data_IF_433322608318
#
_entry.id   IF_433322608318
#
_cell.length_a   1.000
_cell.length_b   1.000
_cell.length_c   1.000
_cell.angle_alpha   90.00
_cell.angle_beta   90.00
_cell.angle_gamma   90.00
#
_symmetry.space_group_name_H-M   'P 1'
#
loop_
_entity.id
_entity.type
_entity.pdbx_description
1 polymer ?
#
# COMPACT_ATOMS: atom_id res chain seq x y z
N UNK A 1 3.00 -12.00 -8.63
CA UNK A 1 1.71 -12.97 -8.68
C UNK A 1 0.85 -11.42 -8.84
N UNK A 2 -0.33 -11.64 -9.75
CA UNK A 2 -1.21 -10.57 -9.60
C UNK A 2 -2.85 -10.76 -9.10
N UNK A 3 -3.03 -10.42 -7.91
CA UNK A 3 -4.40 -10.87 -7.14
C UNK A 3 -5.65 -10.39 -8.10
N UNK A 4 -6.39 -10.97 -8.74
CA UNK A 4 -7.48 -9.97 -9.42
C UNK A 4 -9.17 -11.03 -9.88
N UNK A 5 -10.15 -10.35 -9.22
CA UNK A 5 -11.70 -11.01 -9.81
C UNK A 5 -11.79 -10.97 -11.59
N UNK A 6 -10.73 -10.14 -11.97
CA UNK A 6 -11.07 -9.72 -13.49
C UNK A 6 -10.08 -10.60 -14.06
N UNK A 7 -10.29 -11.12 -15.47
CA UNK A 7 -10.52 -11.80 -16.72
C UNK A 7 -9.60 -10.43 -17.09
N UNK A 8 -8.12 -10.78 -16.50
CA UNK A 8 -6.75 -10.09 -16.78
C UNK A 8 -6.31 -11.25 -17.50
N UNK A 9 -5.50 -11.00 -18.35
CA UNK A 9 -3.74 -11.35 -19.01
C UNK A 9 -2.51 -10.50 -18.99
N UNK A 10 -1.71 -10.98 -18.50
CA UNK A 10 -0.54 -10.61 -18.30
C UNK A 10 0.25 -10.17 -19.75
N UNK A 11 0.52 -9.50 -20.22
CA UNK A 11 1.64 -9.29 -21.47
C UNK A 11 3.34 -9.82 -20.61
N UNK A 12 3.35 -9.85 -19.47
CA UNK A 12 4.98 -10.37 -19.00
C UNK A 12 4.95 -11.80 -18.57
N UNK A 13 6.08 -12.47 -19.03
CA UNK A 13 5.89 -14.15 -19.06
C UNK A 13 5.88 -14.22 -17.07
N UNK A 14 6.53 -13.49 -16.82
CA UNK A 14 6.88 -13.52 -15.05
C UNK A 14 5.87 -13.32 -14.58
N UNK A 15 4.88 -12.70 -15.05
CA UNK A 15 3.34 -12.22 -14.10
C UNK A 15 2.87 -13.29 -14.05
N UNK A 16 2.54 -13.84 -13.07
CA UNK A 16 1.26 -14.83 -12.51
C UNK A 16 0.30 -14.30 -12.36
N UNK A 17 -1.03 -14.31 -13.28
CA UNK A 17 -2.26 -13.89 -12.57
C UNK A 17 -2.85 -14.95 -11.85
N UNK A 18 -3.62 -14.34 -10.89
CA UNK A 18 -3.83 -15.37 -9.62
C UNK A 18 -5.54 -15.16 -9.71
N UNK A 19 -6.40 -15.98 -10.33
CA UNK A 19 -8.07 -15.72 -9.85
C UNK A 19 -8.45 -15.62 -8.37
N UNK A 20 -8.93 -15.11 -7.83
CA UNK A 20 -9.33 -14.78 -6.22
C UNK A 20 -10.76 -14.16 -6.61
N UNK A 21 -11.86 -14.43 -5.37
CA UNK A 21 -13.01 -14.04 -5.29
C UNK A 21 -12.82 -12.28 -5.25
N UNK A 22 -13.89 -11.28 -5.75
CA UNK A 22 -13.43 -10.26 -5.67
C UNK A 22 -13.71 -9.42 -4.22
N UNK A 23 -12.64 -8.81 -4.17
CA UNK A 23 -12.45 -8.05 -2.58
C UNK A 23 -13.50 -6.73 -2.94
N UNK A 24 -14.63 -6.76 -1.95
CA UNK A 24 -15.51 -5.58 -2.18
C UNK A 24 -15.71 -4.67 -1.07
N UNK A 25 -14.82 -5.06 -0.60
CA UNK A 25 -13.94 -4.31 0.90
C UNK A 25 -12.75 -3.92 1.23
N UNK A 26 -12.29 -3.07 2.29
CA UNK A 26 -11.30 -2.66 2.66
C UNK A 26 -11.13 -3.64 3.52
N UNK A 27 -11.97 -3.68 4.52
CA UNK A 27 -11.92 -5.19 5.32
C UNK A 27 -11.72 -7.07 4.74
N UNK A 28 -12.53 -7.14 3.37
CA UNK A 28 -12.14 -7.81 2.89
C UNK A 28 -10.89 -8.16 2.39
N UNK A 29 -10.20 -6.95 1.89
CA UNK A 29 -8.51 -6.74 1.81
C UNK A 29 -7.55 -7.45 3.02
N UNK A 30 -7.85 -6.93 4.21
CA UNK A 30 -7.19 -6.97 5.40
C UNK A 30 -7.85 -8.48 5.76
N UNK A 31 -8.93 -9.04 5.58
CA UNK A 31 -8.56 -10.86 5.79
C UNK A 31 -7.95 -11.81 4.66
N UNK A 32 -8.45 -11.21 3.82
CA UNK A 32 -7.56 -11.97 2.26
C UNK A 32 -5.89 -11.87 2.54
N UNK A 33 -5.31 -10.44 3.42
CA UNK A 33 -3.79 -10.52 3.36
C UNK A 33 -3.56 -11.11 4.96
N UNK A 34 -4.30 -11.42 5.86
CA UNK A 34 -4.11 -11.84 6.76
C UNK A 34 -4.14 -13.47 6.89
N UNK A 35 -4.54 -14.03 6.20
CA UNK A 35 -5.60 -15.27 5.98
C UNK A 35 -5.21 -16.04 5.04
N UNK A 36 -5.02 -15.64 3.84
CA UNK A 36 -5.33 -16.65 2.69
C UNK A 36 -4.18 -15.97 1.95
N UNK A 37 -3.31 -15.18 1.35
CA UNK A 37 -2.35 -14.56 0.96
C UNK A 37 -1.15 -15.90 1.38
N UNK A 38 -0.72 -16.66 2.73
CA UNK A 38 0.01 -17.34 3.19
C UNK A 38 0.29 -18.53 2.06
N UNK A 39 -1.14 -18.83 1.71
CA UNK A 39 -1.49 -20.16 0.61
C UNK A 39 -0.66 -20.02 -0.71
N UNK A 40 -0.46 -18.85 -0.94
CA UNK A 40 -0.18 -18.25 -2.23
C UNK A 40 1.86 -18.05 -2.30
N UNK A 41 2.34 -17.71 -1.15
CA UNK A 41 3.49 -17.56 -0.93
C UNK A 41 4.27 -18.77 -0.79
N UNK A 42 5.26 -18.88 -1.65
CA UNK A 42 6.42 -20.35 -1.11
C UNK A 42 7.65 -20.22 -1.02
N UNK A 43 8.03 -18.12 -1.07
CA UNK A 43 9.27 -17.67 -0.60
C UNK A 43 9.57 -17.17 0.58
N UNK A 44 10.45 -17.08 1.20
CA UNK A 44 11.28 -16.49 2.35
C UNK A 44 10.10 -15.29 2.69
N UNK A 45 10.10 -14.55 2.09
CA UNK A 45 9.36 -13.01 1.73
C UNK A 45 8.20 -12.62 0.71
N UNK A 46 7.67 -12.14 1.17
CA UNK A 46 6.43 -11.47 -0.02
C UNK A 46 6.92 -9.90 -0.21
N UNK A 47 6.78 -9.28 -1.26
CA UNK A 47 6.86 -7.52 -1.02
C UNK A 47 5.42 -8.05 -2.05
N UNK A 48 4.67 -7.14 -1.08
CA UNK A 48 3.53 -6.57 -1.59
C UNK A 48 3.58 -5.38 -1.82
N UNK A 49 2.31 -4.93 -2.80
CA UNK A 49 2.22 -3.87 -3.76
C UNK A 49 1.19 -3.63 -4.26
N UNK A 50 0.66 -2.33 -4.12
CA UNK A 50 -0.76 -2.30 -4.29
C UNK A 50 -0.62 -0.89 -5.14
N UNK A 51 -1.76 -0.74 -6.44
CA UNK A 51 -1.72 0.09 -7.37
C UNK A 51 -1.10 1.39 -7.14
N UNK A 52 -1.15 1.51 -6.09
CA UNK A 52 -0.59 3.31 -5.69
C UNK A 52 0.37 2.94 -5.24
N UNK A 53 1.30 2.43 -4.92
CA UNK A 53 2.54 2.03 -4.78
C UNK A 53 3.53 1.05 -5.88
N UNK A 54 4.69 1.59 -5.57
CA UNK A 54 5.42 0.35 -6.26
C UNK A 54 7.19 1.22 -6.38
N UNK A 55 7.70 -0.16 -7.12
CA UNK A 55 9.32 0.15 -6.34
C UNK A 55 9.84 1.28 -7.24
N UNK A 56 10.51 2.18 -7.01
CA UNK A 56 11.09 3.41 -7.69
C UNK A 56 12.42 2.93 -8.37
N UNK A 57 13.41 2.71 -7.43
CA UNK A 57 14.89 1.72 -7.85
C UNK A 57 15.00 0.83 -7.30
N UNK A 58 15.30 -0.67 -8.11
CA UNK A 58 15.61 -1.61 -7.48
C UNK A 58 16.91 -1.72 -7.19
N UNK A 59 18.10 -0.63 -7.40
CA UNK A 59 19.17 -0.46 -6.74
C UNK A 59 19.30 0.07 -5.51
N UNK A 60 18.33 0.61 -5.20
CA UNK A 60 18.13 0.92 -3.32
C UNK A 60 17.92 -0.34 -2.57
N UNK A 61 17.78 -1.50 -3.01
CA UNK A 61 17.21 -3.09 -2.07
C UNK A 61 18.86 -3.04 -1.48
N UNK A 62 18.24 -3.52 -0.42
CA UNK A 62 19.01 -4.17 0.92
C UNK A 62 18.78 -5.44 1.36
N UNK A 63 19.94 -6.09 1.27
CA UNK A 63 19.99 -7.49 1.87
C UNK A 63 19.30 -7.39 3.13
N UNK A 64 19.58 -6.59 3.94
CA UNK A 64 18.83 -6.26 5.64
C UNK A 64 17.64 -5.99 5.41
N UNK A 65 16.60 -5.94 4.70
CA UNK A 65 15.14 -6.05 4.50
C UNK A 65 14.69 -7.34 4.69
N UNK A 66 15.38 -8.29 4.14
CA UNK A 66 15.03 -9.39 4.69
C UNK A 66 15.35 -10.15 6.03
N UNK A 67 15.77 -9.45 6.75
CA UNK A 67 16.15 -9.86 8.41
C UNK A 67 15.20 -8.81 8.62
N UNK A 68 14.12 -8.52 8.49
CA UNK A 68 13.07 -8.12 9.31
C UNK A 68 11.80 -9.05 8.96
N UNK A 69 10.83 -9.49 9.53
CA UNK A 69 9.74 -10.41 9.65
C UNK A 69 8.27 -9.02 8.53
N UNK A 70 8.47 -8.19 9.09
CA UNK A 70 7.96 -6.79 8.28
C UNK A 70 8.49 -5.54 8.41
N UNK A 71 8.51 -5.69 6.46
CA UNK A 71 9.09 -3.73 6.54
C UNK A 71 7.63 -2.82 5.70
N UNK A 72 7.63 -1.93 6.31
CA UNK A 72 6.81 -1.17 4.89
C UNK A 72 7.14 0.27 5.19
N UNK A 73 6.62 1.53 4.83
CA UNK A 73 6.61 2.45 5.55
C UNK A 73 6.30 3.11 6.82
N UNK A 74 7.20 3.94 7.28
CA UNK A 74 7.07 4.29 8.72
C UNK A 74 5.93 5.73 8.96
N UNK A 75 5.12 5.53 10.32
CA UNK A 75 4.30 6.57 10.45
C UNK A 75 4.24 7.31 11.32
N UNK A 76 4.26 8.41 10.84
CA UNK A 76 4.66 9.73 11.45
C UNK A 76 3.75 10.33 13.03
N UNK A 77 2.57 9.48 12.73
CA UNK A 77 1.38 9.51 13.86
C UNK A 77 2.04 8.78 14.73
N UNK A 78 2.98 7.68 15.57
CA UNK A 78 3.29 7.70 16.43
C UNK A 78 4.66 7.42 16.82
N UNK A 79 5.25 7.54 18.00
CA UNK A 79 6.31 7.71 18.67
C UNK A 79 6.90 6.72 19.71
N UNK A 80 6.20 5.65 19.53
CA UNK A 80 5.61 4.75 20.98
C UNK A 80 7.37 3.73 20.59
N UNK A 81 7.43 3.92 18.83
CA UNK A 81 8.65 2.67 18.62
C UNK A 81 7.67 1.78 18.08
N UNK A 82 6.39 1.67 17.97
CA UNK A 82 5.81 1.04 16.99
C UNK A 82 5.38 1.81 15.73
N UNK A 83 5.93 2.28 15.05
CA UNK A 83 5.65 3.23 13.73
C UNK A 83 6.01 2.87 12.92
N UNK A 84 6.52 1.92 12.32
CA UNK A 84 6.50 0.78 10.97
C UNK A 84 5.23 0.23 10.88
N UNK A 85 4.85 0.29 9.56
CA UNK A 85 3.36 -0.28 9.23
C UNK A 85 3.56 0.06 7.69
N UNK A 86 2.01 0.58 7.04
CA UNK A 86 2.03 0.95 5.77
C UNK A 86 1.85 -0.73 4.97
N UNK A 87 0.34 -1.50 4.89
CA UNK A 87 0.05 -2.57 4.47
C UNK A 87 0.26 -2.85 2.88
N UNK A 88 0.19 -1.56 2.06
CA UNK A 88 0.06 -1.11 0.94
C UNK A 88 1.45 -1.12 0.17
N UNK A 89 2.40 -0.56 0.65
CA UNK A 89 4.08 -1.25 -0.28
C UNK A 89 4.52 -1.99 1.25
N UNK A 90 4.78 -3.45 1.66
CA UNK A 90 5.29 -3.71 2.60
C UNK A 90 5.93 -5.43 2.21
N UNK A 91 7.26 -5.69 2.73
CA UNK A 91 7.49 -7.27 2.55
C UNK A 91 7.32 -7.72 4.05
N UNK A 92 7.11 -8.53 3.63
CA UNK A 92 6.45 -9.69 4.70
C UNK A 92 7.11 -11.26 4.84
N UNK A 93 7.55 -11.62 5.64
CA UNK A 93 8.15 -12.83 6.44
C UNK A 93 7.02 -14.06 5.87
N UNK A 94 7.49 -14.99 5.45
CA UNK A 94 6.20 -16.29 5.72
C UNK A 94 5.88 -16.85 7.10
N UNK A 95 6.73 -16.74 7.87
CA UNK A 95 6.59 -17.13 9.00
C UNK A 95 5.64 -16.08 9.86
N UNK A 96 5.78 -14.63 9.61
CA UNK A 96 4.49 -13.76 9.94
C UNK A 96 3.43 -13.77 9.60
N UNK A 97 3.32 -14.21 8.42
CA UNK A 97 1.96 -14.45 7.34
C UNK A 97 1.56 -15.80 8.51
N UNK A 98 2.16 -17.06 8.10
CA UNK A 98 1.89 -18.11 9.33
C UNK A 98 1.29 -18.05 10.31
N UNK A 99 2.05 -16.92 11.35
CA UNK A 99 1.55 -16.10 12.66
C UNK A 99 0.73 -15.95 12.99
N UNK A 100 -0.14 -14.55 11.97
CA UNK A 100 -1.37 -13.96 11.94
C UNK A 100 -2.55 -15.13 11.61
N UNK A 101 -2.21 -16.53 11.55
CA UNK A 101 -3.52 -17.08 11.17
C UNK A 101 -3.29 -18.20 12.89
N UNK A 102 -2.72 -18.01 13.59
CA UNK A 102 -2.97 -18.46 15.16
C UNK A 102 -4.27 -18.26 15.69
N UNK A 103 -4.87 -19.37 16.51
CA UNK A 103 -5.67 -18.49 17.23
C UNK A 103 -5.57 -17.19 18.24
N UNK A 104 -4.49 -17.22 18.73
CA UNK A 104 -3.52 -16.10 19.38
C UNK A 104 -4.13 -14.76 18.72
N UNK A 105 -3.90 -14.58 17.14
CA UNK A 105 -4.05 -13.91 16.43
C UNK A 105 -5.73 -13.06 16.66
N UNK A 106 -5.18 -11.78 17.18
CA UNK A 106 -6.53 -10.81 17.07
C UNK A 106 -6.55 -10.52 15.53
N UNK A 107 -7.66 -10.73 14.54
CA UNK A 107 -7.73 -10.27 13.51
C UNK A 107 -8.12 -8.64 13.58
N UNK A 108 -7.97 -8.25 12.73
CA UNK A 108 -8.71 -6.23 12.85
C UNK A 108 -8.02 -5.87 11.51
N UNK A 109 -9.14 -5.18 11.28
CA UNK A 109 -9.11 -4.19 9.75
C UNK A 109 -8.53 -2.58 10.31
N UNK A 110 -6.98 -1.64 10.00
CA UNK A 110 -6.84 -2.10 9.01
C UNK A 110 -5.36 -3.44 9.36
N UNK A 111 -5.21 -4.41 7.83
CA UNK A 111 -4.24 -5.61 8.26
C UNK A 111 -3.36 -4.95 8.63
N UNK A 112 -2.50 -3.90 8.48
CA UNK A 112 -0.84 -3.17 8.79
C UNK A 112 -1.02 -2.91 10.93
N UNK A 113 -2.17 -2.72 11.00
CA UNK A 113 -2.63 -1.80 12.28
C UNK A 113 -2.77 -3.30 12.97
N UNK A 114 -3.22 -4.06 12.65
CA UNK A 114 -3.21 -5.37 13.26
C UNK A 114 -2.35 -6.17 13.62
N UNK A 115 -1.68 -6.25 12.59
CA UNK A 115 -0.25 -7.02 12.36
C UNK A 115 0.79 -6.04 13.47
N UNK A 116 1.18 -4.30 13.54
CA UNK A 116 2.26 -3.71 13.84
C UNK A 116 1.82 -3.08 14.86
N UNK A 117 0.82 -3.55 15.68
CA UNK A 117 0.45 -2.48 16.36
C UNK A 117 -0.83 -3.56 17.73
N UNK A 118 -1.95 -4.03 17.18
CA UNK A 118 -2.94 -4.76 17.94
C UNK A 118 -1.53 -6.11 18.69
N UNK A 119 -1.22 -6.81 17.47
CA UNK A 119 -0.51 -7.97 17.61
C UNK A 119 0.88 -7.86 18.17
N UNK A 120 2.01 -6.77 18.19
CA UNK A 120 2.86 -6.11 18.37
C UNK A 120 3.33 -7.22 19.77
N UNK A 121 2.74 -7.62 20.76
CA UNK A 121 3.33 -7.93 21.98
C UNK A 121 3.40 -9.58 21.86
N UNK A 122 2.30 -9.91 21.20
CA UNK A 122 2.10 -11.20 20.59
C UNK A 122 3.54 -11.86 19.52
N UNK A 123 3.54 -10.80 18.81
CA UNK A 123 4.41 -11.23 17.83
C UNK A 123 6.21 -11.35 18.20
N UNK A 124 6.12 -10.34 18.83
CA UNK A 124 7.78 -9.71 20.21
C UNK A 124 7.97 -11.04 20.46
N UNK A 125 6.74 -12.04 21.06
CA UNK A 125 6.96 -12.85 22.09
C UNK A 125 7.07 -14.12 21.30
N UNK A 126 7.21 -14.19 20.16
CA UNK A 126 7.18 -15.30 18.83
C UNK A 126 9.27 -14.78 18.73
N UNK A 127 9.42 -13.98 18.53
CA UNK A 127 10.85 -13.29 18.38
C UNK A 127 10.61 -12.62 17.02
N UNK A 128 9.37 -12.69 16.37
CA UNK A 128 9.06 -11.10 15.38
C UNK A 128 10.19 -9.98 15.05
N UNK A 129 10.31 -9.89 14.21
CA UNK A 129 11.30 -8.44 13.97
C UNK A 129 11.17 -7.81 12.90
N UNK A 130 10.42 -6.58 13.59
CA UNK A 130 10.10 -5.28 12.43
C UNK A 130 11.14 -4.43 12.37
N UNK A 131 11.29 -3.82 11.50
CA UNK A 131 12.14 -2.76 10.70
C UNK A 131 11.97 -1.88 11.92
N UNK A 132 12.96 -1.12 11.96
CA UNK A 132 13.21 0.19 12.75
C UNK A 132 13.40 1.06 11.47
N UNK A 133 12.37 2.44 12.59
CA UNK A 133 12.04 3.85 11.36
C UNK A 133 13.28 4.16 10.16
N UNK A 134 14.30 3.89 10.80
CA UNK A 134 15.64 4.30 9.43
C UNK A 134 15.99 2.97 8.74
N UNK A 135 15.68 1.98 9.19
CA UNK A 135 15.20 1.11 7.72
C UNK A 135 14.25 0.83 6.59
N UNK A 136 13.08 1.98 7.54
CA UNK A 136 11.95 1.53 6.80
C UNK A 136 11.64 2.90 6.02
N UNK A 137 12.01 4.17 6.37
CA UNK A 137 12.34 5.23 5.58
C UNK A 137 13.20 4.53 4.08
N UNK A 138 14.11 3.98 4.18
CA UNK A 138 14.76 3.39 3.74
C UNK A 138 14.16 2.77 2.24
N UNK A 139 13.31 1.72 3.15
CA UNK A 139 12.43 0.81 2.33
C UNK A 139 11.13 1.57 1.40
N UNK A 140 10.55 2.47 2.11
CA UNK A 140 9.34 2.61 1.50
C UNK A 140 9.20 4.82 1.97
N UNK A 141 8.57 4.88 1.12
CA UNK A 141 8.38 6.41 1.28
C UNK A 141 6.54 6.14 1.52
N UNK A 142 6.26 7.08 2.34
CA UNK A 142 4.32 7.42 2.46
C UNK A 142 4.52 8.71 2.76
N UNK A 143 3.51 8.44 4.10
CA UNK A 143 3.38 10.14 4.88
C UNK A 143 4.96 10.53 5.36
N UNK A 144 5.55 9.59 5.56
CA UNK A 144 7.31 10.01 6.33
C UNK A 144 8.22 9.47 5.07
N UNK A 145 9.30 9.74 5.30
CA UNK A 145 10.06 9.27 4.06
C UNK A 145 10.79 9.86 3.13
N UNK A 146 11.59 9.72 2.47
CA UNK A 146 11.36 11.10 0.57
C UNK A 146 12.05 9.58 -0.08
N UNK A 147 10.44 9.86 -1.40
CA UNK A 147 10.69 8.80 -2.53
C UNK A 147 11.91 9.31 -3.18
N UNK A 148 12.86 10.13 -3.16
CA UNK A 148 13.88 10.26 -4.06
C UNK A 148 15.32 9.60 -3.51
N UNK A 149 15.26 8.81 -2.08
CA UNK A 149 16.08 8.26 -1.43
C UNK A 149 15.55 6.53 -1.12
N UNK A 150 14.29 6.86 -1.07
CA UNK A 150 13.42 5.04 -0.81
C UNK A 150 13.25 3.94 -1.89
N UNK A 151 13.53 2.87 -1.89
CA UNK A 151 13.56 1.98 -2.46
C UNK A 151 11.94 1.74 -2.81
N UNK A 152 10.85 1.72 -2.72
CA UNK A 152 9.56 1.76 -3.31
C UNK A 152 8.90 2.99 -2.51
N UNK A 153 7.46 3.15 -2.42
CA UNK A 153 6.88 4.18 -2.02
C UNK A 153 5.42 3.33 -2.04
N UNK A 154 4.73 4.08 -1.49
CA UNK A 154 2.85 4.02 -1.35
C UNK A 154 2.60 5.41 -1.38
N UNK A 155 1.06 5.17 -1.69
CA UNK A 155 -0.17 6.35 -1.58
C UNK A 155 -0.05 6.93 -2.76
N UNK A 156 -1.15 7.46 -3.29
CA UNK A 156 -1.49 8.05 -4.47
C UNK A 156 -0.66 9.42 -4.46
N UNK A 157 -0.65 9.96 -2.85
CA UNK A 157 -0.58 11.21 -3.35
C UNK A 157 0.99 11.83 -3.42
N UNK A 158 1.76 10.60 -3.56
CA UNK A 158 3.14 10.84 -3.65
C UNK A 158 3.46 10.09 -5.30
N UNK A 159 2.06 9.94 -6.23
CA UNK A 159 2.47 9.62 -7.55
C UNK A 159 2.88 11.06 -8.11
N UNK A 160 1.84 12.12 -8.04
CA UNK A 160 2.74 13.34 -8.58
C UNK A 160 4.01 13.69 -8.65
N UNK A 161 4.80 13.51 -7.72
CA UNK A 161 6.07 13.72 -7.21
C UNK A 161 7.13 12.46 -8.26
N UNK A 162 6.20 11.74 -8.12
CA UNK A 162 7.17 10.15 -8.46
C UNK A 162 7.21 10.21 -10.23
N UNK A 163 5.89 10.15 -10.72
CA UNK A 163 5.65 10.18 -11.78
C UNK A 163 5.63 11.24 -12.57
N UNK A 164 5.40 12.54 -11.86
CA UNK A 164 5.25 13.65 -12.65
C UNK A 164 3.62 13.33 -12.94
N UNK A 165 3.62 14.64 -12.87
CA UNK A 165 2.03 15.50 -13.01
C UNK A 165 1.15 15.26 -14.06
N UNK A 166 1.76 14.94 -15.45
CA UNK A 166 1.10 14.69 -16.50
C UNK A 166 0.56 13.00 -16.81
N UNK A 167 1.82 12.05 -16.13
CA UNK A 167 1.44 10.42 -15.96
C UNK A 167 -0.01 10.53 -15.30
N UNK A 168 0.75 11.29 -14.22
CA UNK A 168 -0.44 11.07 -12.75
C UNK A 168 -1.90 11.49 -13.06
N UNK A 169 -1.99 12.22 -14.30
CA UNK A 169 -3.18 12.87 -14.83
C UNK A 169 -3.77 11.59 -15.65
N UNK A 170 -2.79 11.00 -16.33
CA UNK A 170 -3.22 10.25 -17.72
C UNK A 170 -3.78 9.11 -16.68
N UNK A 171 -3.53 8.68 -15.33
CA UNK A 171 -3.66 7.52 -14.43
C UNK A 171 -5.31 8.17 -13.80
N UNK A 172 -5.22 9.24 -13.00
CA UNK A 172 -6.32 9.75 -12.42
C UNK A 172 -7.70 9.79 -13.45
N UNK A 173 -7.55 9.73 -14.79
CA UNK A 173 -8.43 9.88 -15.59
C UNK A 173 -8.94 7.99 -15.93
N UNK A 174 -8.25 7.22 -15.63
CA UNK A 174 -8.40 5.75 -15.78
C UNK A 174 -8.83 5.10 -14.63
N UNK A 175 -9.17 5.94 -13.64
CA UNK A 175 -9.41 5.44 -12.58
C UNK A 175 -11.18 5.39 -12.06
N UNK A 176 -11.37 3.91 -12.03
CA UNK A 176 -12.97 3.55 -11.92
C UNK A 176 -13.77 4.00 -10.44
N UNK A 177 -12.85 3.59 -9.69
CA UNK A 177 -13.19 4.17 -8.15
C UNK A 177 -11.95 5.48 -7.54
N UNK A 178 -12.36 6.74 -7.29
CA UNK A 178 -11.64 7.57 -6.19
C UNK A 178 -11.44 7.63 -4.70
N UNK A 179 -12.18 6.43 -4.48
CA UNK A 179 -12.40 6.75 -2.96
C UNK A 179 -11.00 6.90 -2.31
N UNK A 180 -9.85 6.54 -2.72
CA UNK A 180 -8.58 6.75 -2.26
C UNK A 180 -7.88 7.80 -1.75
N UNK A 181 -8.79 8.84 -3.38
CA UNK A 181 -8.24 9.84 -3.18
C UNK A 181 -8.86 10.75 -2.06
N UNK A 182 -9.89 10.79 -1.93
CA UNK A 182 -10.67 11.61 -0.81
C UNK A 182 -9.80 12.32 0.78
N UNK A 183 -9.26 11.49 1.14
CA UNK A 183 -8.26 11.99 2.19
C UNK A 183 -7.29 13.22 2.03
N UNK A 184 -6.70 12.43 0.49
CA UNK A 184 -6.02 13.19 -0.15
C UNK A 184 -5.96 14.18 -0.83
N UNK A 185 -7.19 14.91 -1.20
CA UNK A 185 -7.92 15.64 -2.46
C UNK A 185 -7.08 17.24 -2.67
N UNK A 186 -7.21 17.82 -1.25
CA UNK A 186 -6.30 19.24 -1.07
C UNK A 186 -4.73 18.54 -1.51
N UNK A 187 -4.03 17.96 -0.88
CA UNK A 187 -2.87 18.34 -1.13
C UNK A 187 -2.15 17.71 -2.65
N UNK A 188 -3.53 16.62 -3.54
CA UNK A 188 -3.11 16.60 -4.85
C UNK A 188 -3.72 17.47 -5.43
N UNK A 189 -4.98 18.32 -5.11
CA UNK A 189 -5.41 19.36 -6.01
C UNK A 189 -4.11 20.34 -6.01
N UNK A 190 -3.81 20.49 -5.03
CA UNK A 190 -2.12 21.33 -4.92
C UNK A 190 -0.92 21.16 -5.76
N UNK A 191 -0.52 19.91 -5.75
CA UNK A 191 0.34 18.98 -6.76
C UNK A 191 -0.37 19.64 -8.41
N UNK A 192 -1.53 19.61 -8.48
CA UNK A 192 -1.62 19.98 -9.81
C UNK A 192 -1.80 21.28 -10.60
N UNK A 193 -1.60 22.42 -9.41
CA UNK A 193 -1.54 23.32 -9.98
C UNK A 193 -0.77 23.98 -10.83
N UNK A 194 0.36 23.46 -10.99
CA UNK A 194 1.58 23.54 -12.03
C UNK A 194 1.56 22.99 -13.18
N UNK A 195 1.61 23.83 -14.41
CA UNK A 195 1.75 23.19 -15.79
C UNK A 195 -0.06 23.52 -16.85
N UNK A 196 0.14 23.09 -17.69
CA UNK A 196 -0.82 23.38 -18.85
C UNK A 196 -1.48 22.68 -18.49
N UNK A 197 -3.35 23.62 -18.49
CA UNK A 197 -4.26 22.81 -17.97
C UNK A 197 -4.44 22.87 -16.26
N UNK A 198 -3.85 22.92 -15.64
CA UNK A 198 -4.18 22.94 -14.43
C UNK A 198 -5.68 23.25 -14.36
N UNK A 199 -6.14 24.73 -14.46
CA UNK A 199 -7.47 25.22 -14.21
C UNK A 199 -8.41 23.92 -14.38
N UNK A 200 -8.25 23.28 -16.19
CA UNK A 200 -9.26 22.40 -16.62
C UNK A 200 -8.88 21.15 -15.57
N UNK A 201 -7.89 20.73 -14.92
CA UNK A 201 -7.63 19.59 -13.72
C UNK A 201 -8.36 19.33 -12.44
N UNK A 202 -8.10 20.96 -12.00
CA UNK A 202 -8.78 21.06 -10.52
C UNK A 202 -10.78 20.95 -10.61
N UNK A 203 -11.09 22.22 -12.00
CA UNK A 203 -12.82 22.24 -12.19
C UNK A 203 -12.66 20.49 -12.30
N UNK A 204 -12.31 19.71 -12.74
CA UNK A 204 -12.77 17.99 -13.28
C UNK A 204 -12.78 17.29 -11.58
N UNK A 205 -11.31 17.45 -11.20
CA UNK A 205 -11.57 16.87 -9.65
C UNK A 205 -12.43 17.10 -8.85
N UNK A 206 -12.67 18.22 -9.21
CA UNK A 206 -14.04 18.99 -7.56
C UNK A 206 -15.46 17.88 -8.70
N UNK A 207 -15.55 18.27 -9.64
CA UNK A 207 -16.66 18.03 -10.45
C UNK A 207 -16.81 16.55 -10.06
N UNK A 208 -15.75 15.08 -10.48
CA UNK A 208 -15.48 14.25 -10.01
C UNK A 208 -16.18 13.69 -8.80
N UNK A 209 -15.38 14.73 -7.58
CA UNK A 209 -15.51 14.41 -6.18
C UNK A 209 -16.84 14.57 -5.97
N UNK A 210 -17.58 15.59 -6.22
CA UNK A 210 -19.11 16.08 -6.25
C UNK A 210 -20.15 14.35 -6.65
N UNK A 211 -19.50 14.27 -7.84
CA UNK A 211 -20.32 13.20 -8.56
C UNK A 211 -20.25 11.74 -7.14
N UNK A 212 -18.70 11.70 -7.14
CA UNK A 212 -18.41 10.17 -5.98
C UNK A 212 -19.40 10.87 -4.69
N UNK A 213 -19.46 11.43 -4.17
CA UNK A 213 -20.21 11.68 -2.71
C UNK A 213 -21.78 11.56 -3.07
N UNK A 214 -22.16 12.42 -4.43
CA UNK A 214 -23.60 11.98 -4.41
C UNK A 214 -23.80 10.49 -4.68
N UNK A 215 -23.05 9.36 -5.50
CA UNK A 215 -23.26 8.68 -5.84
C UNK A 215 -23.25 7.36 -4.50
N UNK A 216 -22.57 7.31 -3.35
CA UNK A 216 -22.33 7.26 -2.37
C UNK A 216 -23.41 7.53 -1.65
N UNK A 217 -24.15 7.98 -1.45
CA UNK A 217 -25.65 8.83 -1.04
C UNK A 217 -26.96 8.05 -1.12
N UNK A 218 -26.95 7.41 -2.53
CA UNK A 218 -27.51 6.63 -3.28
C UNK A 218 -27.41 5.19 -3.31
N UNK A 219 -26.49 4.15 -2.56
CA UNK A 219 -26.39 3.41 -2.48
C UNK A 219 -26.93 2.93 -0.70
#
# INVERSE_FOLDING_TARGET
MLFTDAPVRSGHPDIRVMPITRLDSTAAYSNFMLFQLADYVKTSHCLIVQWDGYVLDARRWRAEFLDCDYIGASWPQFDDGHDVGNGGFSLRSRRLMDACRSAEFVSGHPEDVAICRTNRAFLDRQGMRFASRELADLFAAERAGDPTVSFGFHGIFNMPQVIGVEAFWDTYRTLDDRSSLSRDFGPLLKALRNGRGSIFRAIRMIADRACDIAGSRSR
#
